data_IF_639307172004
#
_entry.id   IF_639307172004
#
_cell.length_a   1.000
_cell.length_b   1.000
_cell.length_c   1.000
_cell.angle_alpha   90.00
_cell.angle_beta   90.00
_cell.angle_gamma   90.00
#
_symmetry.space_group_name_H-M   'P 1'
#
loop_
_entity.id
_entity.type
_entity.pdbx_description
1 polymer ?
#
# COMPACT_ATOMS: atom_id res chain seq x y z
N UNK A 1 3.55 -8.65 -19.06
CA UNK A 1 2.89 -6.89 -18.81
C UNK A 1 1.53 -8.24 -18.98
N UNK A 2 0.20 -7.76 -18.21
CA UNK A 2 -0.69 -7.96 -18.47
C UNK A 2 -1.86 -7.38 -19.77
N UNK A 3 -1.88 -7.90 -21.01
CA UNK A 3 -2.58 -7.06 -21.81
C UNK A 3 -3.78 -6.29 -20.93
N UNK A 4 -4.52 -6.83 -20.68
CA UNK A 4 -5.95 -6.39 -20.12
C UNK A 4 -5.58 -4.91 -18.82
N UNK A 5 -4.93 -5.22 -18.11
CA UNK A 5 -4.34 -4.21 -17.14
C UNK A 5 -3.64 -3.50 -17.00
N UNK A 6 -2.81 -3.99 -17.85
CA UNK A 6 -0.63 -3.30 -18.15
C UNK A 6 -0.31 -3.10 -16.51
N UNK A 7 -0.89 -4.39 -15.69
CA UNK A 7 0.39 -4.90 -14.74
C UNK A 7 1.34 -5.95 -15.05
N UNK A 8 2.42 -5.44 -14.75
CA UNK A 8 3.46 -6.11 -14.67
C UNK A 8 3.37 -7.51 -13.70
N UNK A 9 3.74 -8.84 -14.03
CA UNK A 9 3.85 -9.88 -13.63
C UNK A 9 5.95 -10.45 -13.26
N UNK A 10 5.84 -10.02 -12.16
CA UNK A 10 7.08 -11.18 -11.84
C UNK A 10 7.00 -12.45 -11.16
N UNK A 11 8.40 -13.39 -11.59
CA UNK A 11 8.18 -15.08 -10.60
C UNK A 11 9.23 -15.04 -9.63
N UNK A 12 7.93 -15.07 -8.37
CA UNK A 12 8.89 -15.07 -6.92
C UNK A 12 8.55 -15.91 -6.00
N UNK A 13 9.15 -17.23 -6.57
CA UNK A 13 8.62 -18.34 -5.51
C UNK A 13 8.54 -18.45 -4.57
N UNK A 14 7.29 -18.51 -3.32
CA UNK A 14 7.26 -18.99 -2.08
C UNK A 14 7.21 -17.39 -1.73
N UNK A 15 6.94 -16.21 -2.20
CA UNK A 15 7.30 -14.74 -1.89
C UNK A 15 5.43 -14.77 -1.31
N UNK A 16 4.86 -14.39 -0.14
CA UNK A 16 3.61 -14.06 0.05
C UNK A 16 2.53 -13.78 -0.73
N UNK A 17 2.84 -12.40 -1.27
CA UNK A 17 2.13 -12.10 -2.62
C UNK A 17 2.07 -12.70 -4.06
N UNK A 18 2.95 -13.92 -4.43
CA UNK A 18 2.69 -14.93 -5.52
C UNK A 18 1.97 -16.01 -4.87
N UNK A 19 1.25 -15.90 -6.66
CA UNK A 19 0.00 -16.69 -6.37
C UNK A 19 0.72 -18.26 -6.92
N UNK A 20 -0.19 -19.13 -7.56
CA UNK A 20 0.26 -20.43 -8.03
C UNK A 20 1.42 -20.46 -8.69
N UNK A 21 2.49 -21.46 -9.05
CA UNK A 21 3.92 -21.35 -9.48
C UNK A 21 4.53 -20.15 -9.21
N UNK A 22 4.17 -19.15 -8.33
CA UNK A 22 5.24 -18.43 -7.66
C UNK A 22 5.17 -16.75 -9.09
N UNK A 23 3.43 -16.73 -9.48
CA UNK A 23 3.79 -15.51 -10.18
C UNK A 23 2.80 -14.41 -9.63
N UNK A 24 3.47 -12.86 -9.17
CA UNK A 24 2.82 -12.34 -8.28
C UNK A 24 2.65 -10.69 -9.19
N UNK A 25 2.09 -9.96 -8.42
CA UNK A 25 2.16 -8.24 -9.22
C UNK A 25 3.09 -7.86 -8.68
N UNK A 26 4.08 -7.10 -9.93
CA UNK A 26 5.03 -6.61 -9.10
C UNK A 26 5.41 -5.45 -8.50
N UNK A 27 4.00 -4.87 -8.34
CA UNK A 27 4.02 -3.55 -7.64
C UNK A 27 3.38 -4.17 -6.15
N UNK A 28 2.53 -5.21 -6.15
CA UNK A 28 2.44 -5.38 -4.96
C UNK A 28 3.52 -6.37 -4.04
N UNK A 29 4.60 -6.98 -4.66
CA UNK A 29 5.68 -7.69 -4.38
C UNK A 29 6.63 -6.64 -4.17
N UNK A 30 6.85 -5.25 -4.72
CA UNK A 30 7.39 -4.43 -4.20
C UNK A 30 7.54 -3.49 -3.74
N UNK A 31 5.83 -3.50 -2.80
CA UNK A 31 4.99 -2.58 -1.65
C UNK A 31 5.45 -3.57 -0.85
N UNK A 32 5.30 -4.94 -0.61
CA UNK A 32 5.33 -5.64 0.31
C UNK A 32 6.82 -6.35 0.95
N UNK A 33 8.01 -6.15 -0.12
CA UNK A 33 9.11 -6.19 0.67
C UNK A 33 9.49 -4.98 1.54
N UNK A 34 8.90 -4.03 0.86
CA UNK A 34 9.17 -2.62 1.37
C UNK A 34 9.20 -1.99 2.72
N UNK A 35 7.39 -2.95 2.87
CA UNK A 35 7.08 -2.71 3.98
C UNK A 35 7.20 -3.93 5.15
N UNK A 36 8.27 -5.30 4.76
CA UNK A 36 8.34 -6.26 5.27
C UNK A 36 7.45 -7.16 5.74
N UNK A 37 6.21 -6.95 5.30
CA UNK A 37 4.87 -7.58 5.67
C UNK A 37 4.00 -7.75 3.98
N UNK A 38 3.30 -9.31 4.28
CA UNK A 38 2.25 -8.78 3.22
C UNK A 38 0.95 -8.20 3.17
N UNK A 39 0.79 -7.60 2.23
CA UNK A 39 -0.27 -6.43 2.37
C UNK A 39 -1.56 -7.34 2.93
N UNK A 40 -2.12 -6.76 3.89
CA UNK A 40 -3.59 -7.04 3.73
C UNK A 40 -4.22 -6.99 2.90
N UNK A 41 -5.48 -7.56 3.41
CA UNK A 41 -6.45 -8.05 2.15
C UNK A 41 -7.48 -6.93 1.87
N UNK A 42 -7.58 -5.68 2.86
CA UNK A 42 -7.86 -4.17 2.63
C UNK A 42 -7.09 -3.32 2.25
N UNK A 43 -5.63 -3.23 1.77
CA UNK A 43 -4.78 -2.79 1.02
C UNK A 43 -4.24 -2.94 -0.17
N UNK A 44 -4.05 -1.97 -0.91
CA UNK A 44 -3.88 -1.64 -2.28
C UNK A 44 -2.52 -1.23 -2.55
N UNK A 45 -1.96 -1.17 -3.56
CA UNK A 45 -1.06 0.04 -4.28
C UNK A 45 -1.58 0.92 -4.98
N UNK A 46 -0.85 1.97 -5.59
CA UNK A 46 -1.57 3.03 -6.07
C UNK A 46 0.05 3.73 -6.60
N UNK A 47 -0.31 3.40 -8.05
CA UNK A 47 0.70 4.37 -8.84
C UNK A 47 0.50 5.57 -8.95
N UNK A 48 1.24 6.62 -8.46
CA UNK A 48 1.54 8.28 -8.50
C UNK A 48 1.21 8.87 -9.79
N UNK A 49 2.51 8.31 -10.96
CA UNK A 49 1.73 8.92 -12.02
C UNK A 49 1.02 7.82 -13.46
N UNK A 50 -0.08 7.28 -12.55
CA UNK A 50 -0.79 6.10 -13.58
C UNK A 50 -0.12 5.74 -14.42
N UNK A 51 1.17 5.07 -14.44
CA UNK A 51 1.83 4.11 -15.20
C UNK A 51 2.09 2.96 -14.77
N UNK A 52 1.38 1.89 -14.79
CA UNK A 52 1.12 0.89 -14.20
C UNK A 52 2.26 -0.48 -14.11
N UNK A 53 3.58 0.13 -14.65
CA UNK A 53 4.34 -0.80 -15.33
C UNK A 53 5.33 -0.09 -14.37
N UNK A 54 5.57 1.20 -13.66
CA UNK A 54 6.46 1.99 -12.84
C UNK A 54 6.32 1.54 -11.93
N UNK A 55 7.07 0.22 -11.06
CA UNK A 55 7.16 -0.05 -10.31
C UNK A 55 8.33 0.16 -9.04
N UNK A 56 8.70 1.59 -9.31
CA UNK A 56 9.53 1.92 -8.48
C UNK A 56 8.91 2.38 -7.56
N UNK A 57 9.36 1.87 -6.02
CA UNK A 57 9.22 2.25 -4.68
C UNK A 57 8.31 3.68 -4.61
N UNK A 58 9.16 4.26 -5.04
CA UNK A 58 8.82 6.31 -4.91
C UNK A 58 7.68 6.02 -6.06
N UNK A 59 7.00 5.46 -6.67
CA UNK A 59 6.12 5.81 -7.56
C UNK A 59 5.19 5.25 -6.96
N UNK A 60 4.64 4.30 -5.99
CA UNK A 60 3.90 3.59 -5.38
C UNK A 60 3.39 3.69 -3.63
N UNK A 61 2.15 4.09 -3.81
CA UNK A 61 1.42 4.63 -2.68
C UNK A 61 0.65 3.09 -1.73
N UNK A 62 0.60 2.91 -0.65
CA UNK A 62 0.00 1.86 0.37
C UNK A 62 -1.37 2.73 0.31
N UNK A 63 -2.70 2.47 -0.40
CA UNK A 63 -4.06 2.77 0.38
C UNK A 63 -4.77 1.78 0.77
N UNK A 64 -5.36 1.97 2.23
CA UNK A 64 -6.15 1.21 2.74
C UNK A 64 -7.89 1.37 2.56
N UNK A 65 -8.75 0.33 1.68
CA UNK A 65 -9.85 0.65 1.12
C UNK A 65 -10.56 0.42 2.48
N UNK A 66 -10.84 -0.66 3.00
CA UNK A 66 -11.78 -0.65 4.01
C UNK A 66 -12.18 0.78 5.09
N UNK A 67 -13.67 0.75 4.70
CA UNK A 67 -14.51 1.73 4.98
C UNK A 67 -15.65 0.99 5.72
N UNK A 68 -16.38 1.74 7.18
CA UNK A 68 -17.93 1.41 7.21
C UNK A 68 -18.62 1.97 7.06
N UNK A 69 -19.58 1.25 5.81
CA UNK A 69 -20.52 2.17 5.26
C UNK A 69 -22.15 2.20 6.26
N UNK A 70 -22.91 3.43 6.14
CA UNK A 70 -23.99 3.72 6.82
C UNK A 70 -23.48 3.54 8.48
N UNK A 71 -22.56 3.57 9.07
CA UNK A 71 -22.70 3.58 10.28
C UNK A 71 -23.00 4.93 11.55
N UNK A 72 -23.55 4.56 12.64
CA UNK A 72 -23.61 5.59 13.73
C UNK A 72 -22.22 5.97 14.22
N UNK A 73 -22.13 6.76 14.79
CA UNK A 73 -21.05 8.01 15.60
C UNK A 73 -19.80 7.18 16.29
N UNK A 74 -20.50 5.91 16.94
CA UNK A 74 -19.94 5.35 17.68
C UNK A 74 -19.46 4.23 17.12
N UNK A 75 -19.60 3.59 15.89
CA UNK A 75 -18.89 2.70 15.55
C UNK A 75 -18.09 3.17 14.52
N UNK A 76 -18.02 4.88 13.77
CA UNK A 76 -16.95 5.16 13.15
C UNK A 76 -15.87 5.92 14.52
N UNK A 77 -16.23 5.79 15.53
CA UNK A 77 -15.07 6.07 16.24
C UNK A 77 -14.56 4.97 17.63
N UNK A 78 -14.85 3.56 16.96
CA UNK A 78 -14.54 2.47 16.79
C UNK A 78 -13.32 2.23 15.84
N UNK A 79 -13.52 2.11 14.67
CA UNK A 79 -13.17 1.56 13.64
C UNK A 79 -12.00 2.73 13.42
N UNK A 80 -12.36 3.95 13.58
CA UNK A 80 -11.47 5.09 13.70
C UNK A 80 -9.75 4.67 14.55
N UNK A 81 -10.40 4.27 15.74
CA UNK A 81 -9.47 3.61 17.03
C UNK A 81 -8.75 1.82 15.78
N UNK A 82 -9.60 1.17 15.80
CA UNK A 82 -9.10 0.44 15.11
C UNK A 82 -7.65 0.58 13.92
N UNK A 83 -8.34 1.45 12.82
CA UNK A 83 -6.89 2.06 12.27
C UNK A 83 -5.59 3.09 12.45
N UNK A 84 -6.13 3.81 13.38
CA UNK A 84 -4.79 4.29 14.27
C UNK A 84 -4.25 2.86 15.08
N UNK A 85 -4.99 1.82 15.91
CA UNK A 85 -4.15 1.02 16.38
C UNK A 85 -3.18 0.10 15.32
N UNK A 86 -3.82 0.06 14.49
CA UNK A 86 -3.62 -1.09 13.06
C UNK A 86 -2.17 0.16 12.83
N UNK A 87 -2.41 1.10 12.28
CA UNK A 87 -1.17 1.52 11.57
C UNK A 87 -0.43 2.45 12.54
N UNK A 88 -0.53 2.85 13.66
CA UNK A 88 0.53 3.84 14.99
C UNK A 88 1.71 2.92 14.72
N UNK A 89 2.98 3.70 14.78
CA UNK A 89 4.40 3.20 14.19
C UNK A 89 4.90 2.54 13.45
N UNK A 90 3.89 1.55 12.29
CA UNK A 90 3.77 1.45 11.36
C UNK A 90 5.16 2.36 10.18
N UNK A 91 6.40 1.12 10.30
CA UNK A 91 7.63 2.17 9.77
C UNK A 91 6.90 3.14 8.36
N UNK A 92 6.07 2.33 7.91
CA UNK A 92 5.93 3.20 6.09
C UNK A 92 4.96 5.21 6.45
N UNK A 93 4.44 4.07 7.63
CA UNK A 93 3.37 5.63 7.80
C UNK A 93 4.45 6.63 8.78
N UNK A 94 5.14 6.27 9.73
CA UNK A 94 6.46 6.84 9.89
C UNK A 94 7.24 7.56 9.01
N UNK A 95 7.86 7.29 8.30
CA UNK A 95 8.64 7.25 6.41
C UNK A 95 7.68 8.67 5.92
N UNK A 96 6.56 7.97 5.63
CA UNK A 96 5.79 9.01 4.72
C UNK A 96 5.90 10.39 5.67
N UNK A 97 5.21 10.19 6.89
CA UNK A 97 5.13 11.33 7.69
C UNK A 97 5.75 12.40 7.75
N UNK A 98 7.43 11.88 8.13
CA UNK A 98 8.81 12.40 8.22
C UNK A 98 8.94 13.24 6.79
N UNK A 99 8.64 12.49 5.77
CA UNK A 99 8.64 12.87 4.58
C UNK A 99 7.81 13.82 4.02
N UNK A 100 6.40 14.61 4.22
CA UNK A 100 5.79 15.32 4.61
C UNK A 100 5.95 16.14 5.23
N UNK A 101 6.22 15.84 6.45
CA UNK A 101 6.99 17.38 7.20
C UNK A 101 8.37 18.07 6.75
N UNK A 102 9.16 17.34 6.09
CA UNK A 102 10.44 17.96 5.90
C UNK A 102 10.13 18.63 4.47
N UNK A 103 9.33 18.37 3.36
CA UNK A 103 8.65 19.14 2.33
C UNK A 103 7.90 20.00 2.75
N UNK A 104 7.16 20.66 3.68
CA UNK A 104 6.50 21.56 4.42
C UNK A 104 7.53 22.91 5.10
N UNK A 105 8.71 22.19 5.08
CA UNK A 105 9.92 22.94 6.14
C UNK A 105 10.98 23.62 5.27
N UNK A 106 10.85 23.04 4.12
CA UNK A 106 11.59 24.17 2.99
C UNK A 106 10.85 25.74 2.55
N UNK A 107 11.47 26.61 3.04
CA UNK A 107 11.01 27.85 2.77
C UNK A 107 10.81 28.45 1.04
N UNK A 108 9.64 28.62 1.00
CA UNK A 108 9.39 29.00 -0.46
C UNK A 108 9.93 29.68 -1.10
#
# INVERSE_FOLDING_TARGET
MDPQTGYAFIKRVGHPEAKSRGWGYEHRIVMSDHLGRPLWPDENVHHINGVRDDNRIENLELWSKSQPCGQRVEDKLAWALEIIERYKGDPYVVERREAKRKLKAVPS
#
